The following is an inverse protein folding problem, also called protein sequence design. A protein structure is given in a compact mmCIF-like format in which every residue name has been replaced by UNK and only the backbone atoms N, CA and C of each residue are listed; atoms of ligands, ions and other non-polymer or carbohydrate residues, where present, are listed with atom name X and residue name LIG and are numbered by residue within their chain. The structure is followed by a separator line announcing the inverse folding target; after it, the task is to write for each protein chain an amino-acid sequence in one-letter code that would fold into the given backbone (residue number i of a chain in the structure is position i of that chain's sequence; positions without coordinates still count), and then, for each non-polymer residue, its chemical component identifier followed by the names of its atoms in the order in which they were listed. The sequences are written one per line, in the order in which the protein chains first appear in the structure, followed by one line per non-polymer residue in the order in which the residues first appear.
data_IF_831239722454
#
_entry.id   IF_831239722454
#
_cell.length_a   1.000
_cell.length_b   1.000
_cell.length_c   1.000
_cell.angle_alpha   90.00
_cell.angle_beta   90.00
_cell.angle_gamma   90.00
#
_symmetry.space_group_name_H-M   'P 1'
#
loop_
_entity.id
_entity.type
_entity.pdbx_description
1 polymer ?
#
# COMPACT_ATOMS: atom_id res chain seq x y z
N UNK A 1 0.32 9.68 -6.16
CA UNK A 1 0.46 9.97 -8.03
C UNK A 1 1.09 10.95 -8.03
N UNK A 2 1.72 11.45 -9.43
CA UNK A 2 2.78 11.62 -10.01
C UNK A 2 2.72 12.92 -11.02
N UNK A 3 3.99 14.12 -11.11
CA UNK A 3 3.25 14.71 -11.86
C UNK A 3 3.40 14.65 -13.47
N UNK A 4 2.54 14.99 -14.62
CA UNK A 4 2.65 14.74 -15.67
C UNK A 4 3.69 15.30 -16.66
N UNK A 5 4.38 16.00 -16.21
CA UNK A 5 5.71 16.72 -16.92
C UNK A 5 6.74 16.18 -15.92
N UNK A 6 7.29 15.87 -15.33
CA UNK A 6 8.04 15.78 -14.61
C UNK A 6 8.09 13.95 -13.81
N UNK A 7 7.31 13.81 -14.09
CA UNK A 7 7.16 12.07 -13.44
C UNK A 7 6.94 12.22 -11.99
N UNK A 8 7.80 13.16 -11.31
CA UNK A 8 8.15 12.89 -9.78
C UNK A 8 6.62 12.81 -9.20
N UNK A 9 7.07 12.20 -8.07
CA UNK A 9 5.37 12.04 -6.93
C UNK A 9 4.80 13.39 -6.63
N UNK A 10 4.01 13.47 -6.06
CA UNK A 10 3.23 14.46 -5.12
C UNK A 10 2.58 14.22 -4.89
N UNK A 11 1.99 14.84 -3.49
CA UNK A 11 0.85 14.80 -2.70
C UNK A 11 -0.37 15.62 -3.67
N UNK A 12 -1.71 14.88 -2.63
CA UNK A 12 -2.78 15.21 -3.64
C UNK A 12 -3.73 15.76 -2.39
N UNK A 13 -4.90 15.28 -1.72
CA UNK A 13 -5.57 15.55 -0.51
C UNK A 13 -4.05 15.94 0.55
N UNK A 14 -4.59 17.01 1.94
CA UNK A 14 -3.37 17.08 2.81
C UNK A 14 -3.10 16.00 3.35
N UNK A 15 -3.34 15.19 3.98
CA UNK A 15 -3.50 13.75 3.79
C UNK A 15 -2.57 12.72 2.96
N UNK A 16 -2.61 12.94 1.89
CA UNK A 16 -2.23 11.92 1.19
C UNK A 16 -0.54 13.09 0.47
N UNK A 17 0.55 12.23 0.70
CA UNK A 17 1.58 12.99 0.88
C UNK A 17 2.25 12.40 -0.22
N UNK A 18 3.28 12.74 -0.78
CA UNK A 18 3.95 11.90 -1.66
C UNK A 18 4.95 10.96 -0.90
N UNK A 19 4.71 10.01 -1.70
CA UNK A 19 4.91 8.47 -1.32
C UNK A 19 5.08 7.38 -1.96
N UNK A 20 5.55 6.31 -1.65
CA UNK A 20 5.56 5.09 -2.29
C UNK A 20 4.25 4.39 -1.76
N UNK A 21 3.05 4.27 -2.95
CA UNK A 21 2.13 4.00 -2.32
C UNK A 21 1.48 2.30 -2.73
N UNK A 22 1.74 1.33 -1.43
CA UNK A 22 1.75 -0.24 -1.99
C UNK A 22 0.15 -0.80 -2.88
N UNK A 23 -0.99 -0.19 -2.15
CA UNK A 23 -2.02 -0.55 -2.80
C UNK A 23 -2.60 -0.29 -4.27
N UNK A 24 -1.94 0.99 -4.83
CA UNK A 24 -2.21 1.44 -5.78
C UNK A 24 -1.23 1.03 -6.88
N UNK A 25 0.14 0.86 -6.56
CA UNK A 25 1.52 -0.14 -7.52
C UNK A 25 0.82 -1.14 -7.49
N UNK A 26 0.19 -2.14 -6.27
CA UNK A 26 -0.31 -3.30 -6.86
C UNK A 26 -1.04 -3.20 -8.20
N UNK A 27 -2.31 -2.59 -8.17
CA UNK A 27 -3.06 -2.68 -9.28
C UNK A 27 -2.08 -2.41 -10.75
N UNK A 28 -1.20 -1.34 -10.74
CA UNK A 28 -0.29 -1.23 -11.59
C UNK A 28 0.75 -2.40 -12.09
N UNK A 29 0.80 -3.05 -11.13
CA UNK A 29 1.64 -4.25 -11.66
C UNK A 29 0.75 -5.24 -11.98
N UNK A 30 0.06 -5.38 -11.26
CA UNK A 30 -1.18 -6.30 -12.19
C UNK A 30 -1.59 -5.85 -13.55
N UNK A 31 -1.93 -4.75 -13.93
CA UNK A 31 -1.68 -4.55 -15.38
C UNK A 31 -0.85 -4.27 -16.34
N UNK A 32 0.45 -4.50 -15.56
CA UNK A 32 1.45 -4.84 -16.02
C UNK A 32 1.94 -6.48 -16.27
N UNK A 33 1.05 -7.03 -15.74
CA UNK A 33 1.68 -8.69 -15.74
C UNK A 33 0.31 -9.68 -16.55
N UNK A 34 -0.68 -7.89 -17.28
CA UNK A 34 -1.62 -8.50 -17.77
C UNK A 34 -0.89 -8.59 -19.39
N UNK A 35 -0.27 -7.65 -19.92
CA UNK A 35 0.38 -7.66 -21.16
C UNK A 35 0.75 -9.11 -21.32
N UNK A 36 0.51 -8.90 -22.56
CA UNK A 36 1.07 -10.67 -23.36
C UNK A 36 2.90 -10.09 -24.19
N UNK A 37 3.59 -11.08 -23.87
CA UNK A 37 4.64 -11.17 -24.09
C UNK A 37 5.74 -9.70 -23.72
N UNK A 38 5.93 -9.28 -22.42
CA UNK A 38 6.23 -8.27 -22.19
C UNK A 38 7.65 -8.17 -22.36
N UNK A 39 8.08 -6.68 -22.98
CA UNK A 39 9.65 -6.94 -23.15
C UNK A 39 10.54 -6.72 -21.57
N UNK A 40 11.25 -6.20 -21.80
CA UNK A 40 12.43 -6.61 -20.65
C UNK A 40 12.60 -5.18 -19.54
N UNK A 41 11.79 -4.31 -19.98
CA UNK A 41 11.59 -2.98 -19.22
C UNK A 41 10.36 -3.28 -18.18
N UNK A 42 9.21 -4.15 -18.98
CA UNK A 42 8.38 -4.59 -18.46
C UNK A 42 8.62 -5.22 -17.51
N UNK A 43 9.27 -6.47 -17.72
CA UNK A 43 9.87 -7.67 -16.73
C UNK A 43 10.24 -7.01 -15.79
N UNK A 44 11.30 -5.82 -15.91
CA UNK A 44 12.65 -5.17 -15.35
C UNK A 44 11.50 -4.59 -13.96
N UNK A 45 10.05 -4.09 -14.38
CA UNK A 45 9.64 -2.86 -13.40
C UNK A 45 8.45 -3.95 -12.82
N UNK A 46 7.87 -5.17 -12.87
CA UNK A 46 7.42 -6.01 -12.32
C UNK A 46 8.32 -6.53 -11.61
N UNK A 47 9.79 -7.36 -11.62
CA UNK A 47 10.37 -8.10 -10.92
C UNK A 47 10.68 -6.93 -9.39
N UNK A 48 11.28 -5.48 -9.61
CA UNK A 48 11.16 -4.68 -9.38
C UNK A 48 10.23 -3.99 -7.74
N UNK A 49 9.27 -4.00 -8.43
CA UNK A 49 7.91 -4.08 -7.68
C UNK A 49 7.31 -4.81 -6.69
N UNK A 50 8.00 -6.29 -7.18
CA UNK A 50 7.72 -7.72 -6.26
C UNK A 50 8.71 -7.77 -5.62
N UNK A 51 9.64 -7.09 -6.06
CA UNK A 51 11.06 -6.95 -4.70
C UNK A 51 10.42 -6.22 -3.85
N UNK A 52 9.88 -5.19 -3.83
CA UNK A 52 9.71 -3.93 -3.36
C UNK A 52 9.00 -4.46 -2.02
N UNK A 53 7.24 -5.16 -2.52
CA UNK A 53 6.41 -5.73 -2.02
C UNK A 53 7.19 -6.71 -0.66
N UNK A 54 7.98 -7.77 -1.38
CA UNK A 54 8.46 -8.54 -0.53
C UNK A 54 9.47 -7.68 0.51
N UNK A 55 10.18 -6.73 0.68
CA UNK A 55 10.84 -6.04 1.47
C UNK A 55 10.07 -4.94 1.91
N UNK A 56 8.89 -4.93 1.69
CA UNK A 56 8.21 -3.54 2.63
C UNK A 56 7.43 -4.74 3.68
N UNK A 57 7.00 -5.79 3.33
CA UNK A 57 5.87 -6.35 3.82
C UNK A 57 6.40 -6.37 5.76
N UNK A 58 4.96 -5.98 6.16
CA UNK A 58 4.86 -6.14 7.78
C UNK A 58 4.42 -7.38 8.54
N UNK A 59 5.15 -8.26 9.69
CA UNK A 59 4.43 -9.49 10.02
C UNK A 59 4.25 -9.33 11.21
N UNK A 60 3.12 -10.03 12.19
CA UNK A 60 3.13 -10.41 13.48
C UNK A 60 2.34 -9.00 14.35
N UNK A 61 1.66 -8.04 13.23
CA UNK A 61 0.23 -7.54 13.66
C UNK A 61 -0.81 -7.51 12.56
N UNK A 62 -1.99 -6.99 13.09
CA UNK A 62 -2.95 -7.07 12.15
C UNK A 62 -3.42 -5.98 12.80
N UNK A 63 -4.61 -5.35 11.63
CA UNK A 63 -5.49 -3.98 12.07
C UNK A 63 -6.85 -4.49 12.47
N UNK A 64 -7.34 -4.36 14.07
CA UNK A 64 -8.74 -5.01 14.19
C UNK A 64 -9.22 -3.63 14.27
N UNK A 65 -10.74 -3.91 14.46
CA UNK A 65 -11.89 -3.07 14.38
C UNK A 65 -12.26 -3.25 15.86
N UNK A 66 -12.19 -1.99 16.80
CA UNK A 66 -12.44 -2.06 18.48
C UNK A 66 -14.09 -1.11 18.00
N UNK A 67 -15.03 -1.50 19.67
CA UNK A 67 -16.06 -0.20 19.88
C UNK A 67 -15.33 0.79 20.64
N UNK A 68 -15.79 1.78 20.18
CA UNK A 68 -15.42 2.88 20.95
C UNK A 68 -17.00 4.29 21.06
N UNK A 69 -16.48 5.35 21.38
CA UNK A 69 -17.52 6.05 21.85
C UNK A 69 -18.32 6.58 20.66
N UNK A 70 -19.34 7.08 20.58
CA UNK A 70 -20.08 7.55 19.30
C UNK A 70 -19.54 8.94 19.27
N UNK A 71 -19.14 8.96 18.09
CA UNK A 71 -18.43 10.78 17.35
C UNK A 71 -19.06 10.65 16.62
N UNK A 72 -19.41 12.11 15.88
CA UNK A 72 -19.98 12.36 14.80
C UNK A 72 -18.72 13.41 14.26
N UNK A 73 -18.20 13.56 13.43
CA UNK A 73 -17.15 14.27 12.17
C UNK A 73 -18.13 14.70 11.35
N UNK A 74 -17.39 16.06 10.50
CA UNK A 74 -17.66 16.93 9.67
C UNK A 74 -17.92 16.06 8.25
N UNK A 75 -17.43 14.67 8.03
CA UNK A 75 -17.63 14.04 7.18
C UNK A 75 -17.58 12.35 6.72
N UNK A 76 -18.04 11.97 8.30
CA UNK A 76 -18.52 10.47 8.63
C UNK A 76 -19.03 10.17 10.36
N UNK A 77 -19.89 9.95 10.47
CA UNK A 77 -20.03 9.27 11.70
C UNK A 77 -19.21 8.04 12.13
N UNK A 78 -18.99 8.03 13.53
CA UNK A 78 -18.52 6.32 13.93
C UNK A 78 -18.63 6.22 15.19
N UNK A 79 -18.92 4.80 16.09
CA UNK A 79 -18.90 4.34 16.86
C UNK A 79 -17.69 2.98 17.26
N UNK A 80 -16.61 3.11 16.28
CA UNK A 80 -15.79 2.50 16.23
C UNK A 80 -14.05 3.02 16.58
N UNK A 81 -13.56 2.28 16.67
CA UNK A 81 -12.17 2.40 16.21
C UNK A 81 -11.43 1.44 15.32
N UNK A 82 -9.84 1.77 14.66
CA UNK A 82 -8.91 0.75 14.44
C UNK A 82 -8.15 0.90 15.02
N UNK A 83 -7.14 -0.19 15.46
CA UNK A 83 -6.10 -0.40 16.33
C UNK A 83 -4.88 -1.44 15.84
N UNK A 84 -3.77 -1.18 15.85
CA UNK A 84 -2.96 -2.11 15.80
C UNK A 84 -3.51 -3.26 16.57
N UNK A 85 -3.02 -4.41 16.50
CA UNK A 85 -2.85 -5.47 17.55
C UNK A 85 -1.64 -6.36 17.17
N UNK A 86 -0.68 -6.74 17.79
CA UNK A 86 0.46 -8.33 17.67
C UNK A 86 -0.31 -9.15 17.36
N UNK A 87 -0.45 -10.02 16.51
CA UNK A 87 -0.53 -11.04 15.72
C UNK A 87 0.55 -12.11 15.13
N UNK A 88 1.33 -12.41 15.79
CA UNK A 88 2.44 -13.22 15.23
C UNK A 88 1.87 -14.66 14.15
N UNK A 89 0.77 -14.35 13.83
CA UNK A 89 0.14 -15.92 13.28
C UNK A 89 -0.96 -14.87 12.00
N UNK A 90 -0.76 -13.50 12.03
CA UNK A 90 -1.80 -12.71 10.85
C UNK A 90 -0.98 -12.76 9.67
N UNK A 91 -1.43 -12.73 8.56
CA UNK A 91 -0.61 -12.73 7.35
C UNK A 91 0.27 -11.14 7.18
N UNK A 92 1.27 -11.49 6.52
CA UNK A 92 1.95 -10.20 5.80
C UNK A 92 0.88 -8.71 5.45
N UNK A 93 1.07 -7.99 6.24
CA UNK A 93 0.34 -6.69 5.55
C UNK A 93 1.21 -5.47 5.34
N UNK A 94 0.38 -4.55 4.64
CA UNK A 94 1.38 -3.53 4.20
C UNK A 94 1.06 -1.93 4.60
N UNK A 95 1.47 -1.08 4.89
CA UNK A 95 1.14 0.70 5.01
C UNK A 95 0.27 0.76 3.35
N UNK A 96 -0.50 1.67 3.43
CA UNK A 96 -0.62 2.08 2.10
C UNK A 96 0.76 3.42 1.35
N UNK A 97 1.10 3.91 2.33
CA UNK A 97 2.35 4.85 1.85
C UNK A 97 3.45 4.28 2.58
N UNK A 98 4.53 4.30 1.78
CA UNK A 98 6.00 4.71 2.66
C UNK A 98 6.54 5.94 1.72
N UNK A 99 7.39 6.17 3.30
CA UNK A 99 8.31 7.84 2.79
C UNK A 99 9.28 7.69 1.67
N UNK A 100 9.20 8.45 0.98
CA UNK A 100 10.11 8.38 0.22
C UNK A 100 11.23 8.47 0.82
N UNK A 101 12.56 8.06 0.43
CA UNK A 101 13.96 7.81 0.74
C UNK A 101 14.48 7.23 2.21
N UNK A 102 13.35 7.23 3.08
CA UNK A 102 13.49 6.09 4.42
C UNK A 102 13.23 4.75 4.20
N UNK A 103 12.33 4.91 3.13
CA UNK A 103 11.33 3.50 3.15
C UNK A 103 10.69 3.16 4.42
N UNK A 104 10.05 4.21 5.53
CA UNK A 104 9.27 3.83 6.61
C UNK A 104 7.64 3.88 6.07
N UNK A 105 7.25 2.89 6.98
CA UNK A 105 5.76 3.12 7.48
C UNK A 105 5.05 4.37 7.35
N UNK A 106 4.37 5.12 6.93
CA UNK A 106 3.75 6.84 6.58
C UNK A 106 2.31 6.84 6.96
N UNK A 107 2.12 7.94 7.53
CA UNK A 107 0.34 7.71 7.91
C UNK A 107 0.39 9.36 8.21
N UNK A 108 -0.09 10.23 8.03
CA UNK A 108 -0.72 11.66 8.10
C UNK A 108 -2.10 11.57 8.41
N UNK A 109 -2.36 13.00 9.42
CA UNK A 109 -3.68 13.58 9.61
C UNK A 109 -3.75 14.59 8.67
N UNK A 110 -5.37 14.97 8.65
CA UNK A 110 -5.93 16.00 8.32
C UNK A 110 -5.00 17.42 7.79
N UNK A 111 -4.75 18.25 8.77
CA UNK A 111 -3.35 18.79 9.10
C UNK A 111 -2.24 18.76 7.97
N UNK A 112 -2.01 17.63 7.27
CA UNK A 112 -0.60 17.00 6.39
C UNK A 112 0.59 17.16 7.42
N UNK A 113 0.36 17.01 8.85
CA UNK A 113 1.13 16.24 9.70
C UNK A 113 1.43 14.70 9.60
N UNK A 114 2.82 14.37 8.99
CA UNK A 114 3.33 13.04 9.01
C UNK A 114 3.39 12.46 10.32
N UNK A 115 2.72 11.34 10.47
CA UNK A 115 2.87 10.50 11.73
C UNK A 115 3.07 8.92 11.28
N UNK A 116 3.66 8.45 12.31
CA UNK A 116 4.41 7.01 12.28
C UNK A 116 4.22 5.71 12.42
N UNK A 117 3.17 5.90 13.16
CA UNK A 117 2.30 4.64 13.67
C UNK A 117 0.67 4.96 13.60
N UNK A 118 -0.41 4.01 13.83
CA UNK A 118 -1.30 4.25 13.35
C UNK A 118 -2.38 4.85 14.85
N UNK A 119 -1.63 4.79 15.87
CA UNK A 119 -2.57 5.52 17.01
C UNK A 119 -2.01 6.56 17.34
N UNK A 120 -1.38 7.31 16.42
CA UNK A 120 -0.82 8.76 15.76
C UNK A 120 -1.96 9.56 15.29
N UNK A 121 -2.70 8.48 14.55
CA UNK A 121 -3.52 9.42 13.35
C UNK A 121 -4.67 9.49 14.03
N UNK A 122 -5.59 10.40 14.40
CA UNK A 122 -6.75 11.07 14.71
C UNK A 122 -7.55 9.93 14.22
N UNK A 123 -8.93 9.72 15.38
CA UNK A 123 -9.61 8.71 15.15
C UNK A 123 -10.04 8.71 13.83
N UNK A 124 -10.68 10.56 13.76
CA UNK A 124 -11.79 10.67 12.71
C UNK A 124 -11.08 10.45 10.96
N UNK A 125 -9.70 10.18 10.67
CA UNK A 125 -8.91 9.46 9.92
C UNK A 125 -8.36 8.08 9.60
N UNK A 126 -8.09 7.88 11.33
CA UNK A 126 -7.99 6.08 11.39
C UNK A 126 -9.32 5.20 11.23
N UNK A 127 -10.31 6.23 10.94
CA UNK A 127 -11.59 5.25 10.98
C UNK A 127 -12.22 5.47 9.38
N UNK A 128 -12.01 6.76 8.64
CA UNK A 128 -12.45 7.31 7.54
C UNK A 128 -11.64 7.05 6.24
N UNK A 129 -10.45 6.34 6.71
CA UNK A 129 -9.43 6.07 5.63
C UNK A 129 -8.77 5.07 5.64
N UNK A 130 -8.20 3.87 4.54
CA UNK A 130 -7.91 2.79 4.54
C UNK A 130 -6.06 3.26 4.77
N UNK A 131 -5.70 2.51 5.50
CA UNK A 131 -3.59 2.97 6.14
C UNK A 131 -3.06 1.61 5.76
N UNK A 132 -3.83 0.63 5.43
CA UNK A 132 -2.85 -0.45 5.31
C UNK A 132 -3.92 -1.31 4.02
N UNK A 133 -2.97 -2.32 3.82
CA UNK A 133 -3.80 -2.88 2.92
C UNK A 133 -3.00 -4.44 3.03
N UNK A 134 -3.67 -5.40 1.84
CA UNK A 134 -3.50 -6.48 1.67
C UNK A 134 -2.67 -6.64 0.17
N UNK A 135 -3.29 -5.59 -0.81
CA UNK A 135 -2.95 -5.63 -2.22
C UNK A 135 -1.85 -6.39 -2.48
N UNK A 136 -0.59 -5.84 -2.27
CA UNK A 136 0.85 -6.80 -2.52
C UNK A 136 0.57 -8.13 -2.64
N UNK A 137 -0.06 -8.56 -1.73
CA UNK A 137 -0.24 -10.21 -1.60
C UNK A 137 -1.18 -11.17 -2.62
N UNK A 138 -1.67 -10.15 -3.50
CA UNK A 138 -1.76 -10.88 -4.50
C UNK A 138 -1.13 -10.82 -5.72
N UNK A 139 -0.44 -9.92 -6.21
CA UNK A 139 0.80 -10.08 -6.72
C UNK A 139 1.89 -10.82 -6.55
N UNK A 140 2.13 -11.11 -5.62
CA UNK A 140 2.87 -11.97 -5.08
C UNK A 140 2.70 -13.35 -5.10
N UNK A 141 1.24 -13.61 -4.89
CA UNK A 141 1.00 -15.03 -5.05
C UNK A 141 0.66 -15.20 -6.38
N UNK A 142 0.46 -14.31 -7.78
CA UNK A 142 0.32 -14.50 -9.11
C UNK A 142 1.69 -14.47 -9.61
N UNK A 143 2.95 -14.28 -8.99
CA UNK A 143 4.18 -13.72 -9.68
C UNK A 143 4.79 -14.89 -10.35
N UNK A 144 4.94 -16.17 -9.89
CA UNK A 144 5.61 -17.37 -9.87
C UNK A 144 5.14 -17.71 -11.63
N UNK A 145 3.77 -18.16 -11.19
CA UNK A 145 2.49 -18.28 -12.64
C UNK A 145 2.91 -17.37 -13.77
N UNK A 146 3.02 -16.11 -13.28
CA UNK A 146 3.65 -15.14 -14.42
C UNK A 146 4.66 -15.43 -15.04
N UNK A 147 5.84 -15.57 -14.17
CA UNK A 147 6.90 -15.48 -14.60
C UNK A 147 7.34 -16.79 -15.51
N UNK A 148 6.86 -18.25 -14.97
CA UNK A 148 6.76 -19.26 -15.92
C UNK A 148 6.30 -19.37 -17.28
N UNK A 149 5.10 -18.54 -17.31
CA UNK A 149 4.73 -18.08 -18.94
C UNK A 149 5.02 -17.20 -19.26
N UNK A 150 6.23 -16.26 -19.58
CA UNK A 150 7.16 -14.87 -19.71
C UNK A 150 7.72 -15.75 -20.52
N UNK A 151 8.82 -16.61 -19.41
CA UNK A 151 9.94 -18.09 -19.91
C UNK A 151 9.81 -18.62 -20.96
N UNK A 152 8.49 -18.85 -20.99
CA UNK A 152 7.83 -20.37 -21.89
C UNK A 152 7.77 -19.20 -23.40
N UNK A 153 6.90 -18.19 -23.21
CA UNK A 153 6.80 -17.46 -24.37
C UNK A 153 8.07 -16.80 -25.05
N UNK A 154 8.92 -16.62 -24.45
CA UNK A 154 10.85 -16.08 -25.05
C UNK A 154 11.24 -17.47 -25.72
N UNK A 155 11.05 -18.89 -25.15
CA UNK A 155 11.41 -19.82 -25.65
C UNK A 155 11.61 -20.25 -27.00
N UNK A 156 9.69 -19.86 -27.91
CA UNK A 156 9.46 -20.30 -28.81
C UNK A 156 9.75 -18.95 -29.91
#
# INVERSE_FOLDING_TARGET
QHDHITFKPRNARTYELASICNMESAEIVEFLMSIDNPDERIINSINSAVKWFEDSKIFGIKVETVQAEPTEYIYHSTNIDKIVVEDPSAPPIWTRFYELGTHRPLFSNRDGIKVYSLDKVERERRTGYAWYTYSPKLILDKYNDWLSKVNSSRQQ
#
